data_IF_651526666765
#
_entry.id   IF_651526666765
#
_cell.length_a   1.000
_cell.length_b   1.000
_cell.length_c   1.000
_cell.angle_alpha   90.00
_cell.angle_beta   90.00
_cell.angle_gamma   90.00
#
_symmetry.space_group_name_H-M   'P 1'
#
loop_
_entity.id
_entity.type
_entity.pdbx_description
1 polymer ?
#
# COMPACT_ATOMS: atom_id res chain seq x y z
N UNK A 1 20.70 3.93 -0.43
CA UNK A 1 20.32 3.50 -1.84
C UNK A 1 18.81 3.88 -1.05
N UNK A 2 17.72 5.19 -2.06
CA UNK A 2 16.60 5.57 -1.54
C UNK A 2 15.68 4.68 -1.79
N UNK A 3 14.50 3.80 -1.22
CA UNK A 3 13.83 2.75 -1.18
C UNK A 3 12.60 3.02 -2.82
N UNK A 4 13.61 2.28 -3.78
CA UNK A 4 12.88 2.01 -5.23
C UNK A 4 11.31 2.38 -5.36
N UNK A 5 10.66 2.39 -4.07
CA UNK A 5 9.20 1.91 -3.99
C UNK A 5 8.75 3.99 -3.02
N UNK A 6 7.71 4.24 -4.24
CA UNK A 6 7.58 5.73 -3.99
C UNK A 6 6.40 5.35 -2.93
N UNK A 7 5.93 6.77 -2.18
CA UNK A 7 4.89 6.53 -1.28
C UNK A 7 3.81 8.17 -1.72
N UNK A 8 3.06 7.75 -2.50
CA UNK A 8 1.78 8.62 -3.04
C UNK A 8 1.93 10.05 -2.70
N UNK A 9 1.34 9.79 -1.40
CA UNK A 9 0.70 10.95 -0.39
C UNK A 9 2.08 11.78 -0.21
N UNK A 10 2.90 11.47 -0.20
CA UNK A 10 3.95 12.19 0.20
C UNK A 10 5.00 12.66 -0.85
N UNK A 11 4.95 12.03 -1.92
CA UNK A 11 5.55 12.73 -3.25
C UNK A 11 4.33 13.62 -3.82
N UNK A 12 3.14 13.38 -3.78
CA UNK A 12 2.14 14.48 -4.12
C UNK A 12 1.87 15.51 -2.91
N UNK A 13 2.33 15.29 -2.28
CA UNK A 13 1.77 17.01 -1.20
C UNK A 13 1.84 17.91 -1.31
N UNK A 14 2.15 18.33 -1.98
CA UNK A 14 2.31 19.99 -3.28
C UNK A 14 0.83 19.89 -3.82
N UNK A 15 0.46 18.52 -4.32
CA UNK A 15 -0.93 19.04 -4.45
C UNK A 15 -1.98 18.71 -3.66
N UNK A 16 -1.70 17.43 -2.65
CA UNK A 16 -2.69 17.35 -1.70
C UNK A 16 -2.66 18.85 -1.20
N UNK A 17 -1.52 19.04 -0.61
CA UNK A 17 -1.84 20.74 -0.05
C UNK A 17 -2.55 21.77 -0.92
N UNK A 18 -2.12 21.75 -1.65
CA UNK A 18 -3.07 23.04 -2.79
C UNK A 18 -4.35 22.71 -2.86
N UNK A 19 -4.99 21.09 -2.81
CA UNK A 19 -6.66 21.05 -2.73
C UNK A 19 -6.82 21.46 -0.99
N UNK A 20 -6.12 21.01 -0.62
CA UNK A 20 -7.03 21.82 1.15
C UNK A 20 -6.64 23.00 1.05
N UNK A 21 -5.66 23.73 0.45
CA UNK A 21 -6.03 25.31 0.47
C UNK A 21 -6.74 25.67 -0.07
N UNK A 22 -7.44 25.32 -1.46
CA UNK A 22 -8.02 25.55 -1.84
C UNK A 22 -9.81 25.93 -1.51
N UNK A 23 -9.91 24.42 -0.40
CA UNK A 23 -10.85 24.52 0.11
C UNK A 23 -10.76 24.97 1.76
N UNK A 24 -10.00 25.68 1.59
CA UNK A 24 -10.07 26.94 3.18
C UNK A 24 -10.36 25.43 4.46
N UNK A 25 -9.62 24.25 4.26
CA UNK A 25 -9.77 22.73 5.66
C UNK A 25 -9.42 23.42 6.46
N UNK A 26 -10.04 23.30 7.72
CA UNK A 26 -9.62 23.55 8.50
C UNK A 26 -10.14 22.14 9.66
N UNK A 27 -11.08 21.50 9.08
CA UNK A 27 -10.92 20.33 9.69
C UNK A 27 -10.23 18.84 8.93
N UNK A 28 -9.54 17.84 9.05
CA UNK A 28 -9.04 17.51 8.38
C UNK A 28 -9.14 15.65 9.09
N UNK A 29 -9.65 14.48 8.15
CA UNK A 29 -9.53 13.05 8.81
C UNK A 29 -8.42 12.89 7.75
N UNK A 30 -7.58 12.11 8.59
CA UNK A 30 -6.74 11.13 7.78
C UNK A 30 -7.01 9.79 7.84
N UNK A 31 -7.22 9.15 7.19
CA UNK A 31 -7.60 7.49 7.40
C UNK A 31 -6.54 6.77 6.38
N UNK A 32 -5.72 5.47 7.91
CA UNK A 32 -4.66 5.46 7.41
C UNK A 32 -3.36 5.98 7.14
N UNK A 33 -2.61 5.81 8.53
CA UNK A 33 -1.20 6.96 8.74
C UNK A 33 0.14 5.91 8.14
N UNK A 34 0.20 4.97 8.40
CA UNK A 34 1.30 3.95 7.73
C UNK A 34 2.13 4.68 8.75
N UNK A 35 3.33 5.02 8.36
CA UNK A 35 4.45 5.80 8.80
C UNK A 35 4.73 7.07 10.04
N UNK A 36 3.01 7.54 9.43
CA UNK A 36 3.17 8.91 10.04
C UNK A 36 4.09 10.18 9.39
N UNK A 37 4.41 10.08 8.19
CA UNK A 37 4.69 11.06 7.01
C UNK A 37 3.54 12.03 7.17
N UNK A 38 2.59 11.47 6.43
CA UNK A 38 1.82 12.07 6.21
C UNK A 38 1.09 12.85 6.91
N UNK A 39 0.36 12.32 7.88
CA UNK A 39 -0.02 12.70 9.25
C UNK A 39 0.83 13.87 10.19
N UNK A 40 2.25 14.12 9.68
CA UNK A 40 2.77 15.26 10.32
C UNK A 40 2.69 16.87 9.26
N UNK A 41 2.68 16.13 8.19
CA UNK A 41 2.95 17.15 6.64
C UNK A 41 1.23 17.89 7.30
N UNK A 42 0.23 17.06 7.19
CA UNK A 42 -1.33 17.34 7.61
C UNK A 42 -1.31 18.05 8.62
N UNK A 43 -0.74 17.68 10.04
CA UNK A 43 -0.65 18.65 11.57
C UNK A 43 0.20 20.27 11.20
N UNK A 44 1.16 20.20 10.13
CA UNK A 44 1.86 21.01 9.48
C UNK A 44 0.83 22.30 9.10
N UNK A 45 -0.18 21.49 8.04
CA UNK A 45 -0.83 22.17 7.60
C UNK A 45 -2.13 23.05 7.72
N UNK A 46 -2.87 21.91 9.28
CA UNK A 46 -3.99 22.81 9.80
C UNK A 46 -3.25 23.43 11.07
N UNK A 47 -2.16 23.47 11.45
CA UNK A 47 -1.10 24.12 12.48
C UNK A 47 -1.66 25.98 11.82
N UNK A 48 -1.30 26.19 10.60
CA UNK A 48 -0.84 27.09 9.99
C UNK A 48 -2.51 27.90 10.11
N UNK A 49 -3.63 27.24 10.30
CA UNK A 49 -5.14 27.55 10.05
C UNK A 49 -5.78 27.37 11.15
N UNK A 50 -5.13 26.90 12.39
CA UNK A 50 -5.90 26.97 13.74
C UNK A 50 -7.05 26.12 13.72
N UNK A 51 -6.61 24.78 12.88
CA UNK A 51 -7.17 23.78 12.64
C UNK A 51 -7.05 22.53 13.19
N UNK A 52 -7.89 21.52 13.33
CA UNK A 52 -7.55 19.98 13.77
C UNK A 52 -7.76 19.26 13.07
N UNK A 53 -6.66 18.05 13.23
CA UNK A 53 -6.40 16.67 12.21
C UNK A 53 -6.43 15.58 12.88
N UNK A 54 -7.60 14.84 12.55
CA UNK A 54 -8.25 13.24 13.05
C UNK A 54 -7.12 12.37 12.40
N UNK A 55 -6.39 10.81 12.87
CA UNK A 55 -5.91 10.00 12.44
C UNK A 55 -6.82 9.01 12.72
N UNK A 56 -7.69 8.21 11.86
CA UNK A 56 -8.41 7.00 11.92
C UNK A 56 -7.38 5.75 11.47
N UNK A 57 -7.04 5.04 12.55
CA UNK A 57 -5.69 4.30 12.18
C UNK A 57 -5.83 2.97 13.44
N UNK A 58 -5.91 1.25 13.02
CA UNK A 58 -6.42 0.82 13.63
C UNK A 58 -4.97 0.17 14.06
N UNK A 59 -3.35 0.17 13.75
CA UNK A 59 -2.86 -0.29 14.32
C UNK A 59 -1.45 0.48 14.26
N UNK A 60 -1.59 1.77 15.01
CA UNK A 60 -0.70 3.06 14.84
C UNK A 60 0.87 2.91 15.40
N UNK A 61 2.00 3.26 14.50
CA UNK A 61 3.30 3.04 14.53
C UNK A 61 3.71 4.12 15.93
N UNK A 62 4.61 3.58 16.54
CA UNK A 62 5.02 4.53 18.10
C UNK A 62 5.36 5.64 17.52
N UNK A 63 5.53 6.32 15.94
CA UNK A 63 5.94 7.04 15.43
C UNK A 63 4.44 8.42 15.74
N UNK A 64 3.54 7.85 15.34
CA UNK A 64 2.32 8.49 15.32
C UNK A 64 1.43 8.28 16.28
N UNK A 65 2.01 7.62 17.53
CA UNK A 65 1.55 7.65 19.04
C UNK A 65 2.17 8.56 19.53
N UNK A 66 3.17 9.28 19.33
CA UNK A 66 4.23 9.87 20.03
C UNK A 66 4.69 10.87 19.49
N UNK A 67 3.45 11.67 18.21
CA UNK A 67 2.84 12.94 18.16
C UNK A 67 2.83 13.52 18.81
N UNK A 68 3.90 14.51 19.88
CA UNK A 68 3.62 15.41 20.65
C UNK A 68 3.34 17.08 19.70
N UNK A 69 1.83 17.23 19.64
CA UNK A 69 1.24 18.31 20.00
C UNK A 69 0.80 19.29 20.56
N UNK A 70 1.76 20.28 20.66
CA UNK A 70 1.69 21.08 22.72
C UNK A 70 0.37 22.03 21.98
N UNK A 71 -0.22 21.86 20.82
CA UNK A 71 -1.70 23.01 20.74
C UNK A 71 -2.39 21.60 20.90
N UNK A 72 -2.86 20.49 20.75
CA UNK A 72 -3.66 19.68 21.37
C UNK A 72 -5.24 19.49 19.81
N UNK A 73 -4.66 19.69 19.09
CA UNK A 73 -4.69 19.60 17.79
C UNK A 73 -5.12 18.38 16.57
N UNK A 74 -4.48 17.34 17.24
CA UNK A 74 -3.94 16.06 16.99
C UNK A 74 -4.85 15.16 17.54
N UNK A 75 -5.69 14.51 17.08
CA UNK A 75 -6.50 13.47 17.55
C UNK A 75 -6.74 12.04 17.34
N UNK A 76 -5.66 10.95 17.58
CA UNK A 76 -5.76 9.77 17.54
C UNK A 76 -6.84 8.87 17.79
N UNK A 77 -7.44 8.43 16.88
CA UNK A 77 -9.00 7.56 16.40
C UNK A 77 -8.07 5.77 16.32
N UNK A 78 -7.95 5.07 17.29
CA UNK A 78 -7.96 3.63 17.03
C UNK A 78 -9.05 2.77 16.73
N UNK A 79 -8.82 2.44 15.63
CA UNK A 79 -10.27 1.48 14.93
C UNK A 79 -9.75 1.44 13.51
N UNK A 80 -10.71 0.23 12.68
CA UNK A 80 -10.87 0.05 11.22
C UNK A 80 -12.30 0.99 10.52
N UNK A 81 -11.88 1.75 9.44
CA UNK A 81 -12.96 2.79 8.98
C UNK A 81 -13.85 1.01 8.06
N UNK A 82 -14.75 1.69 7.79
CA UNK A 82 -15.76 2.96 8.27
C UNK A 82 -16.20 3.09 9.39
N UNK A 83 -16.13 1.69 10.58
CA UNK A 83 -16.50 1.69 11.82
C UNK A 83 -16.32 2.94 12.81
N UNK A 84 -14.74 2.77 12.71
CA UNK A 84 -13.86 3.93 13.27
C UNK A 84 -14.36 5.43 13.07
N UNK A 85 -14.92 5.63 12.00
CA UNK A 85 -16.00 6.82 11.65
C UNK A 85 -17.38 7.13 12.08
N UNK A 86 -17.56 6.11 13.37
CA UNK A 86 -19.18 6.25 13.36
C UNK A 86 -19.52 7.29 14.04
N UNK A 87 -20.23 8.02 14.75
CA UNK A 87 -20.20 9.59 15.51
C UNK A 87 -19.28 10.21 15.17
N UNK A 88 -18.23 10.57 13.91
CA UNK A 88 -17.33 11.55 13.93
C UNK A 88 -18.39 13.09 13.35
N UNK A 89 -18.20 14.41 13.85
CA UNK A 89 -18.33 15.30 13.01
C UNK A 89 -17.64 15.16 11.97
N UNK A 90 -18.69 15.62 10.92
CA UNK A 90 -18.20 16.02 9.16
C UNK A 90 -16.85 17.02 9.01
N UNK A 91 -16.10 17.05 8.49
CA UNK A 91 -14.83 17.44 8.35
C UNK A 91 -14.95 18.56 7.30
N UNK A 92 -14.10 19.28 7.01
CA UNK A 92 -14.08 19.97 5.63
C UNK A 92 -13.20 19.27 4.68
N UNK A 93 -12.42 18.37 4.67
CA UNK A 93 -11.04 17.24 3.81
C UNK A 93 -11.30 15.94 4.72
N UNK A 94 -11.01 14.79 3.90
CA UNK A 94 -10.89 13.37 3.97
C UNK A 94 -9.43 12.98 2.89
N UNK A 95 -8.77 12.51 3.85
CA UNK A 95 -7.90 11.60 3.35
C UNK A 95 -7.82 10.56 3.45
N UNK A 96 -8.29 9.58 2.33
CA UNK A 96 -8.38 8.29 2.19
C UNK A 96 -7.10 7.14 1.77
N UNK A 97 -6.32 6.63 2.59
CA UNK A 97 -4.96 5.74 2.24
C UNK A 97 -5.13 4.77 3.37
N UNK A 98 -6.12 4.11 3.68
CA UNK A 98 -6.57 2.79 4.69
C UNK A 98 -6.45 1.37 3.69
N UNK A 99 -7.52 0.41 3.97
CA UNK A 99 -7.25 -0.54 2.93
C UNK A 99 -7.55 -0.55 1.77
N UNK A 100 -6.63 -0.93 0.95
CA UNK A 100 -7.08 -0.66 -0.58
C UNK A 100 -8.18 -1.95 -1.28
N UNK A 101 -9.41 -1.77 -0.82
CA UNK A 101 -10.60 -2.71 -1.50
C UNK A 101 -11.57 -1.50 -1.45
N UNK A 102 -12.40 -2.34 -2.42
CA UNK A 102 -13.93 -2.02 -2.86
C UNK A 102 -15.13 -2.01 -1.31
N UNK A 103 -15.17 -3.14 -0.86
CA UNK A 103 -15.97 -2.60 0.02
C UNK A 103 -15.22 -1.41 1.18
N UNK A 104 -14.15 -1.67 1.94
CA UNK A 104 -13.67 -0.52 2.98
C UNK A 104 -14.28 1.15 2.15
N UNK A 105 -13.82 1.14 0.75
CA UNK A 105 -13.97 2.79 0.35
C UNK A 105 -14.98 2.75 0.07
N UNK A 106 -15.87 1.96 -0.35
CA UNK A 106 -17.02 2.55 -0.82
C UNK A 106 -18.21 2.74 0.37
N UNK A 107 -17.87 1.81 1.56
CA UNK A 107 -18.63 2.31 2.72
C UNK A 107 -18.19 3.65 3.56
N UNK A 108 -16.76 4.03 3.62
CA UNK A 108 -16.08 5.16 3.88
C UNK A 108 -16.78 6.16 3.13
N UNK A 109 -16.62 6.42 1.57
CA UNK A 109 -17.71 7.19 0.93
C UNK A 109 -19.22 7.70 0.89
N UNK A 110 -19.61 6.78 1.52
CA UNK A 110 -21.13 6.83 2.21
C UNK A 110 -21.08 7.12 3.37
N UNK A 111 -19.97 6.98 4.46
CA UNK A 111 -20.03 7.39 5.53
C UNK A 111 -20.07 8.69 5.18
N UNK A 112 -18.99 9.62 4.82
CA UNK A 112 -18.60 10.54 4.62
C UNK A 112 -19.82 11.48 4.25
N UNK A 113 -20.41 11.11 3.07
CA UNK A 113 -21.68 11.74 2.22
C UNK A 113 -22.97 11.91 3.56
N UNK A 114 -22.93 10.91 4.67
CA UNK A 114 -24.03 10.94 4.90
C UNK A 114 -23.97 12.14 6.19
N UNK A 115 -24.77 12.74 6.10
CA UNK A 115 -24.95 14.23 7.49
C UNK A 115 -24.78 15.52 6.22
N UNK A 116 -24.13 15.34 5.44
CA UNK A 116 -23.66 16.55 4.66
C UNK A 116 -24.84 16.89 3.63
N UNK A 117 -25.33 18.11 3.47
CA UNK A 117 -25.64 18.63 2.51
C UNK A 117 -25.27 18.47 0.79
N UNK A 118 -23.64 18.50 1.28
CA UNK A 118 -23.17 18.80 0.01
C UNK A 118 -21.73 17.54 0.00
N UNK A 119 -21.17 16.61 -0.49
CA UNK A 119 -20.10 15.95 0.15
C UNK A 119 -18.70 17.18 0.14
N UNK A 120 -18.03 16.91 1.22
CA UNK A 120 -16.75 17.45 1.49
C UNK A 120 -15.30 17.41 0.57
N UNK A 121 -14.41 17.93 0.48
CA UNK A 121 -13.07 17.16 -0.25
C UNK A 121 -12.42 16.11 0.00
N UNK A 122 -12.45 15.14 -0.76
CA UNK A 122 -12.31 13.92 -0.33
C UNK A 122 -11.43 13.47 -1.36
N UNK A 123 -9.87 13.25 -0.71
CA UNK A 123 -8.54 13.00 -2.02
C UNK A 123 -8.27 11.49 -1.55
N UNK A 124 -8.29 10.67 -2.36
CA UNK A 124 -8.18 8.96 -2.19
C UNK A 124 -7.01 8.29 -3.27
N UNK A 125 -6.37 7.89 -2.30
CA UNK A 125 -4.85 7.06 -2.83
C UNK A 125 -5.36 5.71 -3.63
N UNK A 126 -4.52 4.92 -4.07
CA UNK A 126 -4.37 3.56 -5.07
C UNK A 126 -6.01 3.55 -6.05
N UNK A 127 -6.07 4.86 -6.75
CA UNK A 127 -6.76 5.22 -7.54
C UNK A 127 -6.44 4.29 -8.93
N UNK A 128 -5.67 4.87 -9.37
CA UNK A 128 -4.41 3.87 -10.28
C UNK A 128 -4.20 2.24 -10.03
N UNK A 129 -3.10 1.73 -10.60
CA UNK A 129 -2.35 0.34 -10.64
C UNK A 129 -2.07 0.46 -9.67
N UNK A 130 -1.53 -0.36 -8.79
CA UNK A 130 -2.38 -1.88 -8.43
C UNK A 130 -3.49 -1.54 -8.18
N UNK A 131 -4.31 -0.98 -7.52
CA UNK A 131 -5.17 -1.09 -6.18
C UNK A 131 -6.81 -0.73 -7.14
N UNK A 132 -6.70 0.35 -7.51
CA UNK A 132 -7.45 0.84 -8.52
C UNK A 132 -8.74 -0.36 -9.02
N UNK A 133 -8.67 -1.40 -9.90
CA UNK A 133 -8.98 -2.27 -10.19
C UNK A 133 -8.72 -3.76 -9.68
N UNK A 134 -7.91 -3.94 -8.53
CA UNK A 134 -8.04 -4.81 -7.50
C UNK A 134 -7.96 -4.34 -6.40
N UNK A 135 -8.43 -5.91 -5.56
CA UNK A 135 -8.54 -5.32 -3.83
C UNK A 135 -7.25 -5.65 -3.73
N UNK A 136 -6.72 -5.27 -2.80
CA UNK A 136 -5.94 -5.55 -1.37
C UNK A 136 -6.70 -5.22 0.17
N UNK A 137 -5.94 -6.59 0.50
CA UNK A 137 -6.53 -7.27 1.89
C UNK A 137 -5.21 -7.42 2.62
N UNK A 138 -5.62 -6.72 3.84
CA UNK A 138 -4.84 -6.39 5.34
C UNK A 138 -4.95 -7.27 6.16
N UNK A 139 -6.66 -7.43 6.18
CA UNK A 139 -7.10 -8.46 7.28
C UNK A 139 -8.26 -8.35 6.61
N UNK A 140 -8.78 -9.76 5.55
CA UNK A 140 -9.56 -10.33 5.36
C UNK A 140 -10.70 -10.58 5.95
N UNK A 141 -10.07 -11.47 7.06
CA UNK A 141 -11.12 -11.77 8.13
C UNK A 141 -12.09 -10.98 8.69
N UNK A 142 -11.41 -9.76 8.71
CA UNK A 142 -11.97 -8.69 9.59
C UNK A 142 -13.25 -7.60 8.67
N UNK A 143 -13.39 -8.57 6.99
CA UNK A 143 -14.68 -7.98 6.27
C UNK A 143 -15.81 -9.10 6.68
N UNK A 144 -16.91 -8.49 5.82
CA UNK A 144 -17.96 -9.12 5.78
C UNK A 144 -17.65 -10.66 4.63
N UNK A 145 -18.21 -11.70 4.76
CA UNK A 145 -18.01 -12.69 3.64
C UNK A 145 -18.75 -12.80 2.30
N UNK A 146 -18.89 -11.97 1.70
CA UNK A 146 -19.26 -10.89 0.64
C UNK A 146 -18.83 -10.01 0.23
N UNK A 147 -17.55 -9.54 1.08
CA UNK A 147 -16.95 -8.43 0.59
C UNK A 147 -15.59 -9.10 0.23
N UNK A 148 -14.89 -10.42 0.25
CA UNK A 148 -13.95 -10.39 0.30
C UNK A 148 -13.84 -11.16 -1.20
N UNK A 149 -12.86 -10.82 -2.58
CA UNK A 149 -13.10 -11.68 -3.57
C UNK A 149 -11.89 -12.91 -3.18
N UNK A 150 -11.63 -14.11 -3.70
CA UNK A 150 -10.55 -15.15 -4.07
C UNK A 150 -9.21 -14.66 -4.06
N UNK A 151 -8.36 -14.64 -3.15
CA UNK A 151 -7.29 -13.92 -2.94
C UNK A 151 -5.88 -14.61 -2.52
N UNK A 152 -4.86 -13.93 -3.18
CA UNK A 152 -3.44 -14.68 -2.52
C UNK A 152 -2.52 -13.77 -1.78
N UNK A 153 -1.69 -14.25 -0.90
CA UNK A 153 -0.78 -13.92 -0.12
C UNK A 153 0.42 -14.19 -0.70
N UNK A 154 0.87 -14.92 -1.35
CA UNK A 154 1.87 -15.31 -2.38
C UNK A 154 2.06 -15.02 -4.20
N UNK A 155 1.10 -14.67 -4.45
CA UNK A 155 1.02 -14.18 -5.61
C UNK A 155 1.11 -12.81 -5.96
N UNK A 156 1.59 -12.01 -7.12
CA UNK A 156 1.24 -10.72 -7.66
C UNK A 156 0.67 -10.79 -8.64
N UNK A 157 0.88 -9.52 -8.85
CA UNK A 157 0.14 -8.99 -10.35
C UNK A 157 1.28 -7.74 -11.10
N UNK A 158 0.98 -7.62 -12.55
CA UNK A 158 1.69 -6.81 -13.07
C UNK A 158 0.51 -6.11 -14.32
N UNK A 159 0.69 -5.17 -14.46
CA UNK A 159 -0.17 -4.05 -15.68
C UNK A 159 -0.67 -5.14 -17.07
N UNK A 160 -1.86 -5.36 -17.23
CA UNK A 160 -1.86 -6.11 -18.28
C UNK A 160 -2.13 -7.58 -18.09
N UNK A 161 -1.83 -7.79 -16.73
CA UNK A 161 -2.57 -9.25 -16.48
C UNK A 161 -3.27 -9.33 -15.28
N UNK A 162 -4.60 -10.16 -16.49
CA UNK A 162 -5.94 -10.18 -15.32
C UNK A 162 -5.74 -10.98 -13.85
N UNK A 163 -5.21 -11.71 -14.10
CA UNK A 163 -4.81 -13.24 -12.97
C UNK A 163 -3.85 -13.04 -12.25
N UNK A 164 -3.34 -13.23 -11.28
CA UNK A 164 -2.50 -12.73 -10.39
C UNK A 164 -2.05 -14.35 -10.87
N UNK A 165 -0.22 -13.93 -10.47
CA UNK A 165 0.60 -14.90 -10.47
C UNK A 165 1.69 -15.56 -10.07
N UNK A 166 2.78 -16.10 -10.13
CA UNK A 166 4.27 -15.99 -8.93
C UNK A 166 4.96 -15.21 -9.87
N UNK A 167 5.21 -13.91 -9.27
CA UNK A 167 6.13 -12.94 -9.58
C UNK A 167 5.65 -11.56 -9.43
N UNK A 168 5.90 -10.81 -10.24
CA UNK A 168 5.56 -9.00 -10.18
C UNK A 168 5.23 -8.10 -8.84
N UNK A 169 4.28 -7.53 -8.58
CA UNK A 169 3.79 -6.86 -7.51
C UNK A 169 2.89 -7.39 -6.47
N UNK A 170 3.69 -7.53 -5.14
CA UNK A 170 2.67 -8.55 -4.15
C UNK A 170 3.15 -8.34 -2.77
N UNK A 171 2.78 -8.18 -1.37
CA UNK A 171 2.92 -8.29 -0.38
C UNK A 171 3.56 -8.93 0.85
N UNK A 172 4.34 -10.08 -0.64
CA UNK A 172 5.31 -11.02 0.73
C UNK A 172 4.65 -11.00 2.28
N UNK A 173 3.61 -11.42 2.19
CA UNK A 173 3.19 -11.93 3.24
C UNK A 173 2.24 -10.66 3.96
N UNK A 174 2.93 -9.15 3.76
CA UNK A 174 2.37 -7.95 4.30
C UNK A 174 0.72 -7.48 3.73
N UNK A 175 0.25 -8.56 2.73
CA UNK A 175 -1.23 -8.32 2.53
C UNK A 175 -1.57 -9.03 1.36
N UNK A 176 -2.92 -9.57 1.44
CA UNK A 176 -3.19 -10.27 -0.24
C UNK A 176 -3.18 -9.47 -1.06
N UNK A 177 -3.88 -10.16 -2.38
CA UNK A 177 -4.13 -9.42 -3.62
C UNK A 177 -5.65 -10.77 -3.78
N UNK A 178 -6.17 -9.97 -4.47
CA UNK A 178 -7.77 -10.50 -5.47
C UNK A 178 -6.74 -11.11 -6.51
N UNK A 179 -7.01 -12.51 -6.66
CA UNK A 179 -6.97 -13.28 -7.95
C UNK A 179 -6.54 -12.59 -9.30
N UNK A 180 -7.81 -12.05 -9.39
CA UNK A 180 -8.41 -11.50 -10.88
C UNK A 180 -8.42 -9.63 -10.78
N UNK A 181 -7.70 -9.26 -11.99
CA UNK A 181 -8.62 -7.58 -11.70
C UNK A 181 -9.88 -7.19 -12.77
N UNK A 182 -10.05 -6.24 -12.40
CA UNK A 182 -11.28 -5.87 -12.58
C UNK A 182 -12.41 -6.36 -12.43
N UNK A 183 -13.67 -6.42 -13.27
CA UNK A 183 -14.69 -7.10 -12.60
C UNK A 183 -15.85 -5.82 -11.74
N UNK A 184 -16.80 -6.20 -11.11
CA UNK A 184 -18.15 -5.97 -10.13
C UNK A 184 -17.39 -5.71 -8.59
N UNK A 185 -17.26 -4.43 -8.32
CA UNK A 185 -16.94 -4.32 -6.93
C UNK A 185 -15.11 -4.91 -6.90
N UNK A 186 -14.49 -4.37 -7.57
CA UNK A 186 -12.98 -4.55 -7.29
C UNK A 186 -12.20 -3.49 -7.46
N UNK A 187 -11.55 -3.21 -6.82
CA UNK A 187 -10.50 -2.01 -6.58
C UNK A 187 -10.98 -0.75 -5.65
N UNK A 188 -9.73 0.33 -5.40
CA UNK A 188 -10.24 1.74 -5.44
C UNK A 188 -11.18 2.48 -5.84
N UNK A 189 -10.40 2.44 -7.31
CA UNK A 189 -11.25 2.93 -7.59
C UNK A 189 -12.28 2.84 -8.75
N UNK A 190 -12.80 1.26 -9.04
CA UNK A 190 -14.23 0.45 -8.90
C UNK A 190 -15.11 1.63 -7.65
N UNK A 191 -14.71 1.48 -6.52
CA UNK A 191 -15.51 2.16 -5.26
C UNK A 191 -16.03 3.47 -5.42
N UNK A 192 -14.94 4.51 -6.17
CA UNK A 192 -15.90 6.16 -6.56
C UNK A 192 -16.08 5.71 -7.33
N UNK A 193 -15.63 5.17 -8.56
CA UNK A 193 -16.99 5.40 -9.96
C UNK A 193 -18.24 4.54 -9.64
N UNK A 194 -18.24 3.53 -8.96
CA UNK A 194 -19.59 3.37 -8.18
C UNK A 194 -20.38 4.11 -8.00
N UNK A 195 -19.82 4.67 -6.54
CA UNK A 195 -19.94 5.81 -5.44
C UNK A 195 -20.73 6.71 -6.47
N UNK A 196 -19.61 7.55 -7.20
CA UNK A 196 -19.96 8.55 -7.84
C UNK A 196 -21.78 8.40 -9.36
N UNK A 197 -21.09 7.00 -9.73
CA UNK A 197 -22.58 6.62 -10.45
C UNK A 197 -22.82 7.70 -11.36
N UNK A 198 -24.46 8.14 -11.35
CA UNK A 198 -24.99 9.32 -12.27
C UNK A 198 -25.12 10.51 -11.40
N UNK A 199 -24.26 10.83 -10.47
CA UNK A 199 -24.59 12.27 -9.44
C UNK A 199 -24.05 13.03 -10.38
N UNK A 200 -24.33 13.57 -10.84
CA UNK A 200 -23.62 15.12 -11.61
C UNK A 200 -23.37 16.12 -10.73
N UNK A 201 -23.99 16.54 -9.42
CA UNK A 201 -23.15 17.26 -8.90
C UNK A 201 -21.83 16.73 -8.00
N UNK A 202 -20.84 15.71 -8.45
CA UNK A 202 -19.76 15.37 -8.13
C UNK A 202 -19.08 15.66 -9.12
N UNK A 203 -17.50 16.00 -8.57
CA UNK A 203 -16.79 15.86 -9.94
C UNK A 203 -15.73 14.82 -9.01
N UNK A 204 -14.90 13.83 -9.86
CA UNK A 204 -14.17 12.74 -9.74
C UNK A 204 -12.89 13.15 -10.24
N UNK A 205 -11.48 13.81 -9.86
CA UNK A 205 -10.21 13.84 -10.82
C UNK A 205 -9.43 12.76 -10.81
N UNK A 206 -8.55 12.42 -11.49
CA UNK A 206 -7.90 11.30 -11.38
C UNK A 206 -6.22 11.90 -11.77
N UNK A 207 -5.59 11.37 -11.12
CA UNK A 207 -3.78 12.06 -11.52
C UNK A 207 -3.54 10.62 -11.64
N UNK A 208 -2.43 10.21 -12.82
CA UNK A 208 -2.51 8.59 -12.94
C UNK A 208 -0.82 9.21 -12.44
N UNK A 209 -0.86 9.14 -11.06
CA UNK A 209 1.09 9.00 -10.99
C UNK A 209 1.14 8.76 -9.39
N UNK A 210 2.00 7.63 -9.41
CA UNK A 210 2.56 7.02 -8.19
C UNK A 210 1.41 6.49 -8.09
N UNK A 211 1.01 4.98 -7.59
CA UNK A 211 -0.43 4.38 -7.94
C UNK A 211 -1.56 5.16 -8.13
N UNK A 212 -1.63 6.36 -8.45
CA UNK A 212 -3.13 7.23 -8.90
C UNK A 212 -3.50 7.97 -7.15
N UNK A 213 -3.55 9.39 -7.88
CA UNK A 213 -4.41 10.11 -6.83
C UNK A 213 -5.97 10.42 -7.18
N UNK A 214 -6.98 10.62 -6.43
CA UNK A 214 -7.78 10.67 -6.77
C UNK A 214 -8.38 11.87 -5.61
N UNK A 215 -9.47 12.62 -6.68
CA UNK A 215 -10.03 13.91 -5.90
C UNK A 215 -10.72 14.08 -6.20
N UNK A 216 -12.00 13.84 -4.99
CA UNK A 216 -13.54 13.70 -5.29
C UNK A 216 -14.14 14.80 -5.02
N UNK A 217 -14.76 15.83 -5.23
CA UNK A 217 -15.82 17.02 -4.47
C UNK A 217 -16.96 17.19 -5.28
N UNK A 218 -18.14 17.95 -4.45
CA UNK A 218 -19.06 18.73 -4.94
C UNK A 218 -18.83 19.49 -5.67
N UNK A 219 -19.40 19.42 -7.17
CA UNK A 219 -19.33 20.78 -8.25
C UNK A 219 -19.78 21.92 -7.72
N UNK A 220 -20.93 22.15 -6.35
CA UNK A 220 -21.54 22.90 -5.80
C UNK A 220 -20.43 23.97 -4.62
N UNK A 221 -19.41 22.92 -4.63
CA UNK A 221 -18.46 23.48 -3.22
C UNK A 221 -17.93 24.94 -4.03
N UNK A 222 -18.08 26.02 -3.08
CA UNK A 222 -17.39 27.35 -3.22
C UNK A 222 -15.50 27.50 -4.07
N UNK A 223 -15.42 26.46 -3.35
CA UNK A 223 -13.87 25.70 -3.64
C UNK A 223 -14.00 24.72 -5.13
N UNK A 224 -14.84 24.35 -5.90
CA UNK A 224 -14.90 23.48 -6.89
C UNK A 224 -14.23 24.09 -8.01
N UNK A 225 -14.43 25.54 -8.47
CA UNK A 225 -13.39 25.75 -9.97
C UNK A 225 -12.05 26.12 -9.19
N UNK A 226 -11.76 26.73 -8.06
CA UNK A 226 -10.22 26.53 -7.97
C UNK A 226 -9.61 25.28 -7.82
N UNK A 227 -10.32 24.27 -7.19
CA UNK A 227 -10.04 22.58 -7.90
C UNK A 227 -9.79 22.55 -9.42
N UNK A 228 -10.97 23.25 -10.46
CA UNK A 228 -10.79 22.35 -11.73
C UNK A 228 -9.78 23.16 -12.14
N UNK A 229 -9.18 24.36 -12.09
CA UNK A 229 -8.19 24.99 -12.40
C UNK A 229 -6.76 24.23 -11.94
N UNK A 230 -6.84 24.16 -10.58
CA UNK A 230 -5.42 23.54 -10.21
C UNK A 230 -5.08 22.35 -10.76
N UNK A 231 -6.16 21.08 -10.69
CA UNK A 231 -6.19 20.13 -10.85
C UNK A 231 -6.41 19.66 -12.64
N UNK A 232 -6.73 20.31 -13.31
CA UNK A 232 -6.91 20.28 -14.98
C UNK A 232 -5.72 20.00 -15.26
N UNK A 233 -4.41 20.36 -15.11
CA UNK A 233 -3.34 19.69 -16.17
C UNK A 233 -3.00 18.29 -15.74
N UNK A 234 -3.13 17.94 -14.43
CA UNK A 234 -2.91 16.64 -13.93
C UNK A 234 -4.25 15.72 -14.58
N UNK A 235 -5.27 15.91 -14.61
CA UNK A 235 -6.46 14.82 -15.06
C UNK A 235 -6.21 14.46 -15.78
N UNK A 236 -6.68 12.59 -15.89
CA UNK A 236 -6.27 11.50 -16.77
C UNK A 236 -5.31 12.72 -18.01
N UNK A 237 -3.48 12.85 -17.35
CA UNK A 237 -2.82 13.37 -18.24
C UNK A 237 -2.13 12.11 -18.57
N UNK A 238 -2.15 11.99 -20.22
CA UNK A 238 -1.48 10.73 -21.20
C UNK A 238 -0.32 10.64 -20.46
N UNK A 239 0.72 11.85 -20.58
CA UNK A 239 1.97 12.16 -20.28
C UNK A 239 2.15 11.31 -18.74
N UNK A 240 1.80 12.02 -17.83
CA UNK A 240 1.93 11.27 -16.63
C UNK A 240 2.00 9.87 -16.40
N UNK A 241 0.28 9.18 -17.25
CA UNK A 241 0.21 7.86 -17.03
C UNK A 241 0.85 7.11 -17.69
N UNK A 242 1.67 7.83 -18.82
CA UNK A 242 2.95 6.75 -19.28
C UNK A 242 4.29 6.49 -18.93
N UNK A 243 4.73 7.93 -18.05
CA UNK A 243 5.62 7.82 -17.35
C UNK A 243 5.51 7.20 -15.77
N UNK A 244 4.25 6.69 -15.19
CA UNK A 244 3.67 6.21 -14.58
C UNK A 244 3.72 4.40 -14.49
N UNK A 245 3.55 4.31 -15.92
CA UNK A 245 3.92 3.22 -16.72
C UNK A 245 4.96 2.44 -16.43
N UNK A 246 5.69 3.34 -17.03
CA UNK A 246 6.83 3.43 -17.54
C UNK A 246 8.01 2.67 -15.77
N UNK A 247 7.56 3.36 -15.05
CA UNK A 247 7.94 3.56 -13.49
C UNK A 247 7.54 2.28 -12.95
N UNK A 248 6.43 1.59 -13.38
CA UNK A 248 5.68 0.73 -12.77
C UNK A 248 6.38 -0.20 -13.06
N UNK A 249 6.54 -0.47 -14.66
CA UNK A 249 7.20 -1.55 -15.38
C UNK A 249 8.87 -1.84 -15.02
N UNK A 250 9.52 -0.81 -14.40
CA UNK A 250 10.46 -1.23 -14.58
C UNK A 250 10.83 -1.50 -12.95
N UNK A 251 10.14 -0.90 -11.80
CA UNK A 251 9.86 -1.45 -10.63
C UNK A 251 9.71 -3.14 -10.48
N UNK A 252 8.82 -3.74 -11.56
CA UNK A 252 8.71 -4.89 -11.25
C UNK A 252 9.21 -5.82 -12.22
N UNK A 253 10.53 -5.68 -12.72
CA UNK A 253 11.91 -5.62 -13.46
C UNK A 253 12.95 -6.00 -12.23
N UNK A 254 13.14 -4.43 -11.30
CA UNK A 254 13.75 -4.74 -10.49
C UNK A 254 13.49 -5.98 -9.21
N UNK A 255 11.95 -5.98 -9.18
CA UNK A 255 11.69 -6.98 -8.16
C UNK A 255 11.65 -8.40 -8.67
N UNK A 256 11.63 -8.91 -10.09
CA UNK A 256 12.71 -9.79 -10.66
C UNK A 256 13.44 -10.30 -10.56
N UNK A 257 14.29 -9.01 -10.82
CA UNK A 257 15.71 -9.37 -10.72
C UNK A 257 16.48 -9.55 -9.26
N UNK A 258 15.85 -9.30 -8.13
CA UNK A 258 15.92 -9.23 -6.59
C UNK A 258 15.08 -11.18 -6.30
N UNK A 259 13.97 -11.82 -7.09
CA UNK A 259 13.58 -12.96 -6.90
C UNK A 259 14.78 -13.91 -7.25
N UNK A 260 15.58 -13.82 -8.61
CA UNK A 260 16.67 -14.34 -9.45
C UNK A 260 17.58 -14.25 -8.08
N UNK A 261 18.17 -13.34 -8.00
CA UNK A 261 19.00 -12.87 -6.92
C UNK A 261 19.21 -13.99 -6.02
N UNK A 262 17.40 -14.17 -4.94
CA UNK A 262 17.38 -14.31 -3.65
C UNK A 262 17.41 -15.97 -4.04
N UNK A 263 16.90 -16.55 -4.75
CA UNK A 263 16.81 -17.97 -5.97
C UNK A 263 18.07 -18.77 -5.57
N UNK A 264 19.36 -18.20 -6.63
CA UNK A 264 20.55 -18.20 -6.62
C UNK A 264 21.11 -18.76 -5.42
N UNK A 265 20.99 -17.45 -4.04
CA UNK A 265 21.66 -17.12 -2.83
C UNK A 265 21.43 -18.50 -2.16
N UNK A 266 20.08 -19.20 -2.43
CA UNK A 266 19.56 -20.16 -1.50
C UNK A 266 19.78 -21.40 -2.77
N UNK A 267 20.05 -21.34 -3.58
CA UNK A 267 20.52 -22.52 -4.04
C UNK A 267 21.92 -23.28 -3.89
N UNK A 268 22.41 -21.81 -4.11
CA UNK A 268 23.95 -21.62 -3.71
C UNK A 268 24.18 -22.16 -1.77
N UNK A 269 23.73 -21.82 -1.11
CA UNK A 269 23.67 -21.79 -0.19
C UNK A 269 23.05 -23.44 -0.12
N UNK A 270 22.01 -24.13 -0.19
CA UNK A 270 22.11 -25.50 -0.49
C UNK A 270 23.00 -26.14 -1.12
N UNK A 271 23.92 -25.96 -1.89
CA UNK A 271 25.27 -27.05 -2.62
C UNK A 271 26.05 -26.93 -1.42
N UNK A 272 26.28 -25.86 -0.83
CA UNK A 272 27.50 -25.25 -0.26
C UNK A 272 27.55 -26.40 1.10
N UNK A 273 25.88 -26.26 1.69
CA UNK A 273 25.42 -27.25 2.83
C UNK A 273 25.58 -28.66 2.40
N UNK A 274 25.35 -29.27 1.26
CA UNK A 274 25.59 -30.75 0.51
C UNK A 274 27.31 -31.17 0.73
N UNK A 275 28.10 -30.14 0.13
CA UNK A 275 29.34 -29.92 -0.23
C UNK A 275 29.95 -30.36 1.35
N UNK A 276 29.98 -29.45 2.15
CA UNK A 276 30.13 -29.61 3.39
C UNK A 276 29.77 -31.26 4.21
N UNK A 277 28.63 -31.80 4.23
CA UNK A 277 28.08 -32.44 4.73
C UNK A 277 29.09 -33.68 3.64
N UNK A 278 29.05 -33.93 2.91
CA UNK A 278 29.88 -34.38 1.88
C UNK A 278 31.67 -34.44 2.11
N UNK A 279 32.06 -33.66 2.93
CA UNK A 279 33.39 -33.38 2.74
C UNK A 279 33.35 -33.95 4.40
N UNK A 280 32.41 -33.64 5.49
CA UNK A 280 32.69 -34.50 6.79
C UNK A 280 32.70 -35.79 6.71
N UNK A 281 31.76 -36.51 5.41
CA UNK A 281 31.99 -37.78 5.40
C UNK A 281 33.23 -38.31 4.65
N UNK A 282 33.73 -37.90 4.07
CA UNK A 282 35.15 -38.49 3.53
C UNK A 282 36.04 -37.98 4.34
N UNK A 283 35.96 -37.19 5.28
CA UNK A 283 37.01 -37.16 6.31
C UNK A 283 36.69 -38.38 7.35
N UNK A 284 35.47 -38.62 7.84
CA UNK A 284 35.23 -39.27 8.60
C UNK A 284 35.61 -41.05 8.02
N UNK A 285 35.45 -41.20 7.36
CA UNK A 285 36.00 -42.45 6.20
C UNK A 285 37.58 -42.37 5.82
N UNK A 286 38.08 -41.62 5.79
CA UNK A 286 39.53 -40.96 5.81
C UNK A 286 40.16 -41.68 7.33
N UNK A 287 39.80 -41.28 8.00
CA UNK A 287 40.17 -41.57 9.66
C UNK A 287 39.49 -43.13 9.64
N UNK A 288 38.49 -43.35 9.35
CA UNK A 288 38.57 -44.99 9.46
C UNK A 288 39.55 -45.78 9.02
N UNK A 289 39.67 -45.53 7.56
CA UNK A 289 40.50 -46.23 6.73
C UNK A 289 42.49 -46.45 7.29
N UNK A 290 42.60 -45.03 7.59
CA UNK A 290 44.01 -44.52 8.15
C UNK A 290 43.89 -45.78 9.74
N UNK A 291 42.90 -45.51 10.61
CA UNK A 291 42.79 -46.49 11.71
C UNK A 291 43.27 -48.08 11.07
N UNK A 292 42.11 -48.47 10.11
CA UNK A 292 42.39 -50.12 9.81
C UNK A 292 44.04 -50.40 9.14
N UNK A 293 44.78 -49.23 8.46
CA UNK A 293 45.53 -49.59 7.88
C UNK A 293 46.81 -49.57 8.66
N UNK A 294 46.67 -49.01 10.13
CA UNK A 294 47.42 -48.69 11.05
C UNK A 294 47.39 -50.04 11.64
N UNK A 295 46.20 -50.77 11.82
CA UNK A 295 46.18 -51.67 12.80
C UNK A 295 46.33 -53.28 12.07
N UNK A 296 46.35 -53.19 10.87
CA UNK A 296 46.83 -54.23 9.70
C UNK A 296 48.19 -54.21 9.82
N UNK A 297 49.24 -52.89 9.59
CA UNK A 297 50.82 -52.82 9.77
C UNK A 297 50.87 -53.31 10.93
N UNK A 298 50.49 -53.29 12.26
CA UNK A 298 50.63 -53.90 13.72
C UNK A 298 50.76 -55.55 13.50
N UNK A 299 49.58 -55.82 12.66
CA UNK A 299 49.47 -57.41 12.77
C UNK A 299 50.39 -58.34 11.88
N UNK A 300 50.81 -57.10 10.83
CA UNK A 300 52.10 -57.53 9.93
C UNK A 300 53.58 -57.48 10.64
N UNK A 301 53.94 -56.05 11.16
CA UNK A 301 55.01 -56.29 12.29
C UNK A 301 55.17 -57.08 13.50
N UNK A 302 53.98 -57.77 13.94
CA UNK A 302 54.36 -58.98 14.79
C UNK A 302 54.31 -60.27 14.40
N UNK A 303 54.29 -60.54 12.94
CA UNK A 303 55.06 -61.75 12.19
C UNK A 303 56.04 -62.11 11.85
N UNK A 304 57.20 -61.19 12.30
CA UNK A 304 58.63 -61.58 11.97
C UNK A 304 59.17 -61.65 13.43
#
# INVERSE_FOLDING_TARGET
MSPALLHSLTEMNALVRGCLEAAEARSVVEIGSESGANTRELLEFVGEREGELWCVEPEPTLEVEQIDDRQDRFHLIRGRSPGALEGMAVSDAYIVDGDHNYWTVSRELEHIAQGTGQLPLVVLHDVGWPSGRRDQYYAPEALPAGAVHPHSWDLGSAPGREHAFEGGFRGRGGFAIALREGGERNGVRTAVEDFVGSRDDLRFVVVPAIFGLGVLYSSAAPYAQALDVLLAPFNDNPLLERLERNRVDLYLELLEQHDRVSALGLQQGRLLAEYDRSLTAAEVEAAELRLEVAKLRDRLGASV
#
